data_IF_919579431337
#
_entry.id   IF_919579431337
#
_cell.length_a   1.000
_cell.length_b   1.000
_cell.length_c   1.000
_cell.angle_alpha   90.00
_cell.angle_beta   90.00
_cell.angle_gamma   90.00
#
_symmetry.space_group_name_H-M   'P 1'
#
loop_
_entity.id
_entity.type
_entity.pdbx_description
1 polymer ?
#
# COMPACT_ATOMS: atom_id res chain seq x y z
N UNK A 1 23.79 -27.78 10.39
CA UNK A 1 22.88 -27.88 9.38
C UNK A 1 24.21 -28.64 8.75
N UNK A 2 22.90 -30.10 7.73
CA UNK A 2 23.85 -31.17 7.15
C UNK A 2 23.33 -30.73 5.60
N UNK A 3 24.36 -30.78 4.67
CA UNK A 3 23.59 -30.87 3.23
C UNK A 3 22.11 -31.95 2.92
N UNK A 4 22.42 -33.01 3.64
CA UNK A 4 21.65 -34.07 3.67
C UNK A 4 20.13 -33.59 3.66
N UNK A 5 20.06 -32.98 5.08
CA UNK A 5 18.87 -32.18 5.69
C UNK A 5 18.36 -31.30 4.64
N UNK A 6 19.23 -30.52 3.75
CA UNK A 6 19.03 -29.39 2.93
C UNK A 6 18.17 -29.83 1.63
N UNK A 7 18.47 -31.49 1.16
CA UNK A 7 18.37 -31.86 -0.04
C UNK A 7 16.81 -32.26 0.46
N UNK A 8 16.49 -33.13 1.79
CA UNK A 8 15.53 -33.49 2.10
C UNK A 8 14.56 -32.88 2.25
N UNK A 9 15.00 -31.21 2.54
CA UNK A 9 13.96 -30.38 2.19
C UNK A 9 13.30 -29.68 1.21
N UNK A 10 14.56 -29.59 0.01
CA UNK A 10 13.61 -29.69 -0.99
C UNK A 10 13.17 -30.15 -1.55
N UNK A 11 12.67 -32.06 -1.22
CA UNK A 11 12.16 -32.91 -2.15
C UNK A 11 10.79 -32.65 -0.74
N UNK A 12 10.75 -32.07 0.44
CA UNK A 12 9.80 -32.19 0.94
C UNK A 12 8.82 -30.26 0.94
N UNK A 13 9.49 -29.50 0.04
CA UNK A 13 8.77 -28.72 -0.51
C UNK A 13 8.44 -28.13 -1.81
N UNK A 14 9.09 -28.96 -2.17
CA UNK A 14 9.37 -28.67 -4.19
C UNK A 14 8.92 -30.06 -4.64
N UNK A 15 7.07 -30.27 -5.14
CA UNK A 15 6.58 -31.37 -5.88
C UNK A 15 7.41 -31.66 -7.15
N UNK A 16 8.25 -30.92 -7.57
CA UNK A 16 8.55 -31.21 -9.07
C UNK A 16 10.10 -32.13 -8.93
N UNK A 17 10.62 -31.96 -7.65
CA UNK A 17 12.05 -32.83 -7.43
C UNK A 17 11.74 -34.21 -7.57
N UNK A 18 12.38 -34.73 -8.34
CA UNK A 18 12.57 -36.48 -9.12
C UNK A 18 14.05 -36.59 -8.72
N UNK A 19 14.84 -36.01 -8.76
CA UNK A 19 16.26 -37.26 -8.19
C UNK A 19 17.21 -36.44 -7.42
N UNK A 20 18.08 -37.01 -6.31
CA UNK A 20 18.94 -36.13 -5.72
C UNK A 20 20.16 -35.55 -6.79
N UNK A 21 20.34 -36.28 -7.87
CA UNK A 21 21.07 -35.69 -8.59
C UNK A 21 20.72 -33.93 -9.15
N UNK A 22 19.54 -33.97 -9.30
CA UNK A 22 18.71 -33.02 -10.17
C UNK A 22 19.11 -31.80 -9.05
N UNK A 23 18.25 -32.31 -7.47
CA UNK A 23 18.34 -31.33 -6.72
C UNK A 23 19.81 -30.92 -6.43
N UNK A 24 20.57 -31.60 -6.70
CA UNK A 24 22.30 -31.12 -6.03
C UNK A 24 22.82 -30.28 -7.27
N UNK A 25 22.05 -30.36 -8.09
CA UNK A 25 22.99 -30.24 -9.47
C UNK A 25 21.98 -28.55 -10.09
N UNK A 26 20.51 -28.74 -9.87
CA UNK A 26 19.43 -27.56 -10.75
C UNK A 26 19.24 -26.80 -9.76
N UNK A 27 19.43 -26.51 -8.22
CA UNK A 27 18.52 -25.95 -7.14
C UNK A 27 19.69 -24.87 -7.34
N UNK A 28 19.56 -23.91 -7.55
CA UNK A 28 20.09 -22.43 -7.50
C UNK A 28 20.59 -22.08 -6.09
N UNK A 29 18.62 -22.25 -5.08
CA UNK A 29 18.73 -21.74 -4.23
C UNK A 29 19.28 -22.34 -2.98
N UNK A 30 19.83 -24.10 -2.96
CA UNK A 30 20.31 -24.52 -2.51
C UNK A 30 22.14 -24.32 -2.50
N UNK A 31 22.15 -24.42 -3.55
CA UNK A 31 23.94 -23.60 -3.92
C UNK A 31 23.72 -22.70 -3.09
N UNK A 32 23.28 -21.20 -3.57
CA UNK A 32 23.11 -20.31 -2.13
C UNK A 32 23.77 -20.12 -1.21
N UNK A 33 22.59 -20.95 -0.64
CA UNK A 33 22.16 -21.37 0.88
C UNK A 33 23.85 -22.02 1.15
N UNK A 34 24.46 -22.73 0.57
CA UNK A 34 25.56 -23.35 1.35
C UNK A 34 27.06 -22.63 0.59
N UNK A 35 27.01 -21.87 -0.38
CA UNK A 35 27.65 -20.47 -0.38
C UNK A 35 27.93 -19.66 0.60
N UNK A 36 26.58 -19.39 1.37
CA UNK A 36 26.36 -18.24 2.86
C UNK A 36 27.30 -18.89 3.26
N UNK A 37 27.17 -20.17 4.51
CA UNK A 37 27.28 -20.79 5.20
C UNK A 37 28.93 -20.73 4.85
N UNK A 38 29.91 -20.69 3.79
CA UNK A 38 30.95 -20.20 3.68
C UNK A 38 31.41 -19.05 3.92
N UNK A 39 30.70 -18.34 3.46
CA UNK A 39 30.47 -16.57 3.17
C UNK A 39 30.60 -16.31 4.96
N UNK A 40 29.42 -16.52 6.15
CA UNK A 40 29.21 -16.06 6.78
C UNK A 40 30.00 -16.77 8.01
N UNK A 41 30.82 -17.94 7.81
CA UNK A 41 31.69 -18.39 8.72
C UNK A 41 32.95 -17.42 8.13
N UNK A 42 33.30 -17.08 7.17
CA UNK A 42 34.46 -16.00 6.89
C UNK A 42 33.93 -14.79 8.09
N UNK A 43 32.45 -14.64 7.94
CA UNK A 43 32.42 -12.88 8.13
C UNK A 43 32.39 -13.17 9.52
N UNK A 44 32.20 -14.02 9.98
CA UNK A 44 32.43 -14.43 12.00
C UNK A 44 33.51 -14.51 12.40
N UNK A 45 34.36 -14.89 11.31
CA UNK A 45 36.28 -14.91 11.65
C UNK A 45 36.82 -13.71 11.42
N UNK A 46 35.63 -12.49 10.94
CA UNK A 46 36.75 -11.23 10.85
C UNK A 46 37.28 -10.69 9.11
N UNK A 47 37.15 -12.00 8.60
CA UNK A 47 37.61 -11.79 7.43
C UNK A 47 36.83 -11.59 6.20
N UNK A 48 36.23 -10.06 6.27
CA UNK A 48 35.38 -9.49 5.75
C UNK A 48 35.49 -9.38 3.81
N UNK A 49 35.99 -8.89 3.93
CA UNK A 49 36.59 -8.98 2.40
C UNK A 49 36.58 -10.54 1.81
N UNK A 50 36.87 -11.59 2.06
CA UNK A 50 37.02 -12.80 1.36
C UNK A 50 35.65 -13.21 1.93
N UNK A 51 34.81 -12.93 2.94
CA UNK A 51 33.46 -13.44 3.30
C UNK A 51 32.47 -12.35 1.57
N UNK A 52 32.84 -11.47 1.25
CA UNK A 52 31.45 -10.64 0.54
C UNK A 52 32.24 -10.86 -0.76
N UNK A 53 33.37 -11.22 -1.15
CA UNK A 53 34.25 -11.63 -2.30
C UNK A 53 33.32 -13.11 -2.85
N UNK A 54 33.32 -13.87 -1.46
CA UNK A 54 32.27 -15.12 -1.91
C UNK A 54 30.97 -15.24 -2.14
N UNK A 55 30.04 -14.23 -1.51
CA UNK A 55 28.80 -13.85 -1.26
C UNK A 55 29.27 -13.17 -2.75
N UNK A 56 29.57 -12.20 -3.25
CA UNK A 56 29.64 -11.76 -4.68
C UNK A 56 29.25 -12.88 -6.06
N UNK A 57 30.12 -13.85 -5.76
CA UNK A 57 30.31 -15.55 -6.72
C UNK A 57 29.23 -15.86 -6.48
N UNK A 58 28.66 -16.19 -5.29
CA UNK A 58 27.32 -16.86 -5.17
C UNK A 58 26.04 -16.16 -5.97
N UNK A 59 26.25 -14.93 -6.01
CA UNK A 59 25.21 -14.15 -6.34
C UNK A 59 24.97 -13.88 -8.00
N UNK A 60 26.48 -14.19 -8.47
CA UNK A 60 26.99 -14.50 -9.80
C UNK A 60 26.75 -15.50 -10.42
N UNK A 61 26.70 -17.01 -9.37
CA UNK A 61 26.56 -17.96 -9.95
C UNK A 61 25.17 -18.60 -9.72
N UNK A 62 24.35 -17.80 -8.74
CA UNK A 62 22.93 -18.42 -8.32
C UNK A 62 21.75 -17.28 -8.88
N UNK A 63 21.99 -16.29 -8.77
CA UNK A 63 21.34 -14.97 -9.10
C UNK A 63 20.48 -14.75 -7.66
N UNK A 64 20.94 -15.49 -6.49
CA UNK A 64 20.55 -15.14 -5.31
C UNK A 64 21.54 -14.38 -4.05
N UNK A 65 21.48 -12.96 -3.76
CA UNK A 65 22.33 -12.25 -2.94
C UNK A 65 21.91 -12.69 -1.50
N UNK A 66 22.76 -13.41 -0.78
CA UNK A 66 22.90 -13.30 1.10
C UNK A 66 23.96 -12.70 1.79
N UNK A 67 23.53 -11.57 2.10
CA UNK A 67 24.98 -10.68 3.16
C UNK A 67 25.71 -11.78 3.66
N UNK A 68 26.60 -12.07 4.05
CA UNK A 68 27.17 -12.76 4.74
C UNK A 68 27.32 -12.37 6.54
N UNK A 69 26.37 -11.44 6.68
CA UNK A 69 26.65 -11.20 8.04
C UNK A 69 24.85 -11.82 8.34
N UNK A 70 23.91 -11.97 7.08
CA UNK A 70 22.71 -12.70 7.78
C UNK A 70 22.57 -13.83 8.54
N UNK A 71 21.65 -14.03 9.24
CA UNK A 71 21.66 -15.16 9.83
C UNK A 71 20.43 -16.13 9.47
N UNK A 72 20.71 -17.40 9.08
CA UNK A 72 20.00 -17.97 8.52
C UNK A 72 19.92 -19.65 9.26
N UNK A 73 18.45 -19.89 9.57
CA UNK A 73 18.06 -20.82 10.14
C UNK A 73 18.34 -21.98 9.66
N UNK A 74 17.24 -23.67 10.11
CA UNK A 74 17.69 -24.69 9.00
C UNK A 74 16.56 -25.05 8.15
N UNK A 75 16.79 -25.76 7.35
CA UNK A 75 15.61 -26.22 6.28
C UNK A 75 14.80 -25.06 6.05
N UNK A 76 15.26 -24.16 5.49
CA UNK A 76 15.33 -22.72 4.89
C UNK A 76 15.60 -23.41 3.31
N UNK A 77 14.42 -22.90 2.24
CA UNK A 77 14.27 -23.37 1.35
C UNK A 77 14.10 -22.01 0.55
N UNK A 78 14.53 -21.98 -0.48
CA UNK A 78 14.60 -20.96 -1.70
C UNK A 78 14.09 -21.36 -2.93
N UNK A 79 12.97 -21.40 -3.44
CA UNK A 79 12.42 -22.09 -4.72
C UNK A 79 12.76 -20.76 -5.64
N UNK A 80 13.18 -21.52 -6.95
CA UNK A 80 13.09 -20.69 -7.81
C UNK A 80 15.00 -19.76 -7.85
N UNK A 81 14.90 -18.96 -6.87
CA UNK A 81 16.43 -18.27 -6.34
C UNK A 81 16.26 -16.95 -6.81
N UNK A 82 16.14 -16.57 -8.29
CA UNK A 82 16.34 -15.45 -8.88
C UNK A 82 15.91 -14.47 -8.40
N UNK A 83 16.34 -13.57 -8.25
CA UNK A 83 16.50 -11.92 -7.56
C UNK A 83 16.05 -12.28 -5.98
N UNK A 84 16.29 -12.93 -5.41
CA UNK A 84 16.71 -12.56 -4.05
C UNK A 84 17.52 -11.75 -3.19
N UNK A 85 16.88 -10.91 -2.35
CA UNK A 85 18.12 -10.30 -1.42
C UNK A 85 17.61 -10.18 -0.23
N UNK A 86 18.87 -10.67 0.81
CA UNK A 86 18.86 -10.71 1.90
C UNK A 86 20.10 -10.19 2.65
N UNK A 87 19.49 -8.90 3.42
CA UNK A 87 20.65 -8.00 3.65
C UNK A 87 20.97 -8.53 5.04
N UNK A 88 22.41 -7.49 5.13
CA UNK A 88 22.97 -7.68 6.26
C UNK A 88 22.51 -8.46 7.56
N UNK A 89 21.67 -7.49 8.43
CA UNK A 89 21.18 -7.76 10.06
C UNK A 89 19.95 -8.86 9.49
N UNK A 90 19.09 -9.20 8.43
CA UNK A 90 18.39 -10.17 8.52
C UNK A 90 18.11 -11.79 9.26
N UNK A 91 17.32 -11.89 9.48
CA UNK A 91 17.51 -13.17 10.71
C UNK A 91 16.15 -13.90 10.01
N UNK A 92 16.62 -15.06 9.39
CA UNK A 92 15.63 -16.26 8.84
C UNK A 92 15.53 -17.40 9.99
N UNK A 93 14.27 -18.10 10.64
CA UNK A 93 14.18 -18.87 11.04
C UNK A 93 14.33 -19.95 10.43
N UNK A 94 13.73 -21.40 11.50
CA UNK A 94 13.88 -22.39 10.35
C UNK A 94 12.77 -23.39 9.76
N UNK A 95 12.84 -23.42 9.17
CA UNK A 95 11.54 -23.93 7.53
C UNK A 95 11.19 -22.98 6.50
N UNK A 96 11.81 -22.21 7.11
CA UNK A 96 11.25 -21.11 6.05
C UNK A 96 11.05 -21.27 4.33
N UNK A 97 9.89 -20.99 3.83
CA UNK A 97 9.96 -20.85 2.28
C UNK A 97 9.88 -19.59 1.95
N UNK A 98 11.15 -19.35 0.82
CA UNK A 98 10.92 -18.32 -0.07
C UNK A 98 10.64 -18.23 -1.35
N UNK A 99 10.66 -17.48 -2.29
CA UNK A 99 10.28 -17.78 -3.33
C UNK A 99 10.92 -16.74 -3.94
N UNK A 100 11.45 -16.50 -5.35
CA UNK A 100 11.90 -15.99 -6.72
C UNK A 100 11.58 -14.35 -6.06
N UNK A 101 12.76 -12.92 -6.33
CA UNK A 101 12.18 -12.12 -6.09
C UNK A 101 12.07 -11.25 -5.05
N UNK A 102 12.02 -12.63 -3.79
CA UNK A 102 11.71 -11.82 -2.62
C UNK A 102 13.51 -10.98 -2.15
N UNK A 103 12.70 -9.56 -1.65
CA UNK A 103 13.66 -9.12 -0.93
C UNK A 103 13.75 -8.31 0.80
N UNK A 104 14.52 -9.07 1.58
CA UNK A 104 14.49 -8.82 2.99
C UNK A 104 15.34 -7.41 3.20
N UNK A 105 14.95 -5.98 3.25
CA UNK A 105 15.96 -4.69 2.85
C UNK A 105 15.65 -3.71 4.14
N UNK A 106 16.68 -3.13 4.35
CA UNK A 106 16.65 -2.07 5.49
C UNK A 106 16.03 -0.93 4.95
N UNK A 107 16.21 -0.04 6.06
CA UNK A 107 15.22 1.11 5.72
C UNK A 107 16.04 2.66 6.68
N UNK A 108 17.07 1.95 7.00
CA UNK A 108 18.03 3.34 7.36
C UNK A 108 19.18 2.50 7.30
N UNK A 109 20.34 3.91 6.94
CA UNK A 109 22.05 3.92 6.94
C UNK A 109 22.47 3.67 8.13
N UNK A 110 21.97 3.41 9.68
CA UNK A 110 22.82 3.39 10.87
C UNK A 110 23.47 1.99 10.59
N UNK A 111 24.55 1.70 11.91
CA UNK A 111 24.82 0.15 11.78
C UNK A 111 24.63 -0.31 12.84
N UNK A 112 23.16 -0.76 12.68
CA UNK A 112 22.28 -1.71 13.75
C UNK A 112 21.42 -1.99 12.90
N UNK A 113 20.17 -2.98 13.72
CA UNK A 113 19.51 -3.85 13.30
C UNK A 113 18.37 -2.78 12.35
N UNK A 114 18.50 -3.35 10.82
CA UNK A 114 17.84 -2.28 9.97
C UNK A 114 16.77 -3.46 8.89
N UNK A 115 16.76 -4.67 9.02
CA UNK A 115 17.01 -5.45 8.17
C UNK A 115 15.91 -6.37 8.48
N UNK A 116 14.60 -7.08 8.22
CA UNK A 116 13.69 -8.08 8.92
C UNK A 116 14.38 -9.12 9.48
N UNK A 117 13.07 -9.53 10.59
CA UNK A 117 13.15 -10.52 11.73
C UNK A 117 12.16 -11.51 11.12
N UNK A 118 12.73 -13.11 10.10
CA UNK A 118 11.38 -13.86 10.15
C UNK A 118 11.52 -15.07 10.75
N UNK A 119 10.62 -15.03 10.97
CA UNK A 119 10.54 -16.51 12.07
C UNK A 119 10.24 -17.79 11.66
N UNK A 120 9.87 -18.83 12.35
CA UNK A 120 9.81 -19.98 12.04
C UNK A 120 8.40 -20.64 10.95
N UNK A 121 8.82 -21.32 10.06
CA UNK A 121 7.99 -22.15 9.35
C UNK A 121 7.16 -20.19 8.53
N UNK A 122 7.71 -19.42 8.44
CA UNK A 122 6.98 -18.24 7.46
C UNK A 122 6.88 -19.03 6.12
N UNK A 123 6.41 -18.11 4.98
CA UNK A 123 6.34 -18.53 3.69
C UNK A 123 6.15 -16.81 3.02
N UNK A 124 7.28 -16.77 2.00
CA UNK A 124 7.23 -15.76 1.65
C UNK A 124 6.96 -15.92 -0.01
N UNK A 125 5.85 -15.15 -0.46
CA UNK A 125 5.65 -15.41 -1.96
C UNK A 125 6.22 -14.63 -2.61
N UNK A 126 6.44 -14.67 -3.95
CA UNK A 126 7.67 -14.12 -5.08
C UNK A 126 7.28 -12.93 -5.35
N UNK A 127 8.40 -12.09 -5.47
CA UNK A 127 8.08 -10.59 -5.50
C UNK A 127 7.81 -9.93 -4.95
N UNK A 128 8.00 -10.60 -3.53
CA UNK A 128 7.80 -9.64 -1.89
C UNK A 128 8.53 -9.19 -1.49
N UNK A 129 8.87 -7.99 -0.95
CA UNK A 129 9.63 -6.77 -0.28
C UNK A 129 9.07 -6.49 0.96
N UNK A 130 9.91 -6.92 1.84
CA UNK A 130 9.73 -6.66 3.56
C UNK A 130 10.93 -6.18 3.57
N UNK A 131 10.56 -4.94 4.46
CA UNK A 131 11.63 -3.55 4.11
C UNK A 131 11.41 -2.85 6.42
N UNK A 132 12.96 -3.29 6.82
CA UNK A 132 12.84 -2.49 8.01
C UNK A 132 13.17 -3.32 8.90
N UNK A 133 13.46 -2.71 10.36
CA UNK A 133 14.03 -3.82 11.39
C UNK A 133 12.30 -4.40 12.06
N UNK A 134 11.41 -5.09 11.25
CA UNK A 134 10.53 -5.83 11.71
C UNK A 134 10.76 -7.16 11.64
N UNK A 135 9.17 -7.76 12.73
CA UNK A 135 9.21 -8.88 12.31
C UNK A 135 8.08 -9.89 11.37
N UNK A 136 8.44 -10.78 11.25
CA UNK A 136 7.62 -11.85 10.31
C UNK A 136 6.83 -12.97 11.45
N UNK A 137 5.73 -13.02 11.72
CA UNK A 137 5.79 -13.59 13.19
C UNK A 137 5.57 -15.35 12.80
N UNK A 138 5.73 -16.18 13.34
CA UNK A 138 6.00 -17.90 13.08
C UNK A 138 4.72 -18.21 12.19
N UNK A 139 4.93 -18.77 11.09
CA UNK A 139 4.00 -19.10 10.47
C UNK A 139 3.12 -18.31 9.63
N UNK A 140 3.51 -16.99 9.74
CA UNK A 140 2.87 -16.18 9.10
C UNK A 140 3.05 -16.57 7.49
N UNK A 141 2.47 -15.65 6.50
CA UNK A 141 2.33 -15.67 5.41
C UNK A 141 2.46 -14.39 4.62
N UNK A 142 3.44 -14.09 3.66
CA UNK A 142 3.36 -13.05 2.30
C UNK A 142 2.80 -13.45 1.52
N UNK A 143 1.90 -12.69 0.89
CA UNK A 143 1.43 -12.90 0.04
C UNK A 143 2.50 -12.11 -1.54
N UNK A 144 2.45 -13.33 -2.55
CA UNK A 144 3.50 -12.45 -3.81
C UNK A 144 3.05 -11.34 -4.09
N UNK A 145 4.24 -10.75 -4.60
CA UNK A 145 4.33 -9.00 -4.77
C UNK A 145 3.91 -7.94 -3.47
N UNK A 146 3.81 -8.48 -2.72
CA UNK A 146 3.29 -7.60 -1.34
C UNK A 146 4.84 -6.33 -0.48
N UNK A 147 4.35 -5.65 -0.35
CA UNK A 147 5.09 -4.56 0.30
C UNK A 147 4.93 -4.75 1.83
N UNK A 148 5.83 -5.48 2.75
CA UNK A 148 5.76 -5.34 4.17
C UNK A 148 6.63 -4.39 4.57
N UNK A 149 5.68 -3.38 5.18
CA UNK A 149 6.53 -2.00 6.40
C UNK A 149 6.24 -2.39 7.69
N UNK A 150 5.36 -3.19 8.28
CA UNK A 150 4.72 -2.65 9.32
C UNK A 150 4.95 -4.64 10.02
N UNK A 151 5.73 -5.19 11.48
CA UNK A 151 5.51 -6.83 11.76
C UNK A 151 4.41 -6.94 11.19
N UNK A 152 4.43 -8.02 11.69
CA UNK A 152 3.30 -9.45 10.95
C UNK A 152 3.23 -10.07 12.37
N UNK A 153 1.84 -10.13 12.75
CA UNK A 153 1.55 -11.39 13.87
C UNK A 153 1.55 -12.87 13.66
N UNK A 154 2.23 -13.83 14.36
CA UNK A 154 2.05 -15.19 14.14
C UNK A 154 1.05 -15.88 13.21
N UNK A 155 1.10 -16.39 12.45
CA UNK A 155 0.00 -17.07 11.34
C UNK A 155 -0.91 -16.13 10.74
N UNK A 156 -0.70 -15.22 10.47
CA UNK A 156 -1.45 -14.15 10.04
C UNK A 156 -0.76 -14.10 8.47
N UNK A 157 -1.60 -13.88 7.32
CA UNK A 157 -1.13 -13.49 6.18
C UNK A 157 -1.39 -11.95 5.67
N UNK A 158 -0.11 -11.82 5.31
CA UNK A 158 -0.24 -10.62 4.41
C UNK A 158 -0.01 -10.00 3.14
N UNK A 159 -1.27 -9.46 2.68
CA UNK A 159 -0.73 -8.88 1.07
C UNK A 159 -1.23 -7.48 0.80
N UNK A 160 -0.38 -7.08 -0.48
CA UNK A 160 -0.76 -5.72 -1.03
C UNK A 160 0.40 -4.72 -0.65
N UNK A 161 0.10 -3.75 -1.31
CA UNK A 161 0.70 -2.59 -0.96
C UNK A 161 0.19 -1.46 -1.26
N UNK A 162 0.64 -1.24 0.39
CA UNK A 162 1.32 -1.40 1.24
C UNK A 162 0.80 -2.69 1.80
N UNK A 163 1.31 -3.51 2.53
CA UNK A 163 0.51 -4.92 2.90
C UNK A 163 -0.02 -4.72 4.03
N UNK A 164 -1.67 -5.31 4.27
CA UNK A 164 -2.50 -5.42 5.38
C UNK A 164 -2.76 -6.75 5.57
N UNK A 165 -2.84 -7.22 6.47
CA UNK A 165 -3.39 -8.31 7.06
C UNK A 165 -4.44 -8.94 6.72
N UNK A 166 -5.06 -9.98 5.71
CA UNK A 166 -6.25 -10.30 5.49
C UNK A 166 -6.52 -11.36 6.62
N UNK A 167 -7.93 -11.12 6.80
CA UNK A 167 -8.40 -12.10 7.72
C UNK A 167 -8.87 -13.65 7.21
N UNK A 168 -8.29 -14.35 8.11
CA UNK A 168 -9.05 -16.01 7.01
C UNK A 168 -10.45 -16.42 7.30
N UNK A 169 -10.76 -16.63 6.18
CA UNK A 169 -12.34 -16.58 6.01
C UNK A 169 -12.42 -18.08 7.09
N UNK A 170 -11.40 -18.99 7.36
CA UNK A 170 -11.55 -19.93 8.32
C UNK A 170 -10.08 -20.75 8.56
N UNK A 171 -9.79 -20.93 9.64
CA UNK A 171 -8.71 -21.67 10.20
C UNK A 171 -7.95 -22.80 9.38
N UNK A 172 -7.25 -22.56 8.17
CA UNK A 172 -7.10 -23.84 7.29
C UNK A 172 -5.66 -24.26 8.01
N UNK A 173 -5.56 -25.34 8.71
CA UNK A 173 -4.47 -26.03 9.04
C UNK A 173 -3.25 -26.80 8.54
N UNK A 174 -3.84 -26.85 7.31
CA UNK A 174 -2.74 -27.20 6.02
C UNK A 174 -1.90 -25.92 5.60
N UNK A 175 -0.01 -26.27 5.34
CA UNK A 175 0.43 -25.59 4.94
C UNK A 175 -0.01 -25.53 3.06
N UNK A 176 -1.08 -24.90 3.18
CA UNK A 176 -1.38 -24.71 1.51
C UNK A 176 -0.89 -23.37 1.07
N UNK A 177 -0.38 -23.80 -0.40
CA UNK A 177 0.45 -22.76 -1.71
C UNK A 177 -1.06 -22.25 -1.64
N UNK A 178 -2.30 -21.93 -1.39
CA UNK A 178 -3.50 -21.67 -1.95
C UNK A 178 -3.03 -20.09 -2.18
N UNK A 179 -2.42 -19.65 -2.83
CA UNK A 179 -2.14 -18.26 -3.02
C UNK A 179 -3.73 -17.52 -3.83
N UNK A 180 -4.04 -18.16 -4.88
CA UNK A 180 -5.32 -18.13 -5.75
C UNK A 180 -6.38 -17.81 -5.12
N UNK A 181 -6.73 -17.87 -3.82
CA UNK A 181 -8.11 -17.77 -2.27
C UNK A 181 -8.25 -16.66 -1.25
N UNK A 182 -6.89 -15.74 -2.02
CA UNK A 182 -6.54 -14.80 -0.64
C UNK A 182 -7.47 -13.66 -0.93
N UNK A 183 -8.10 -13.68 0.42
CA UNK A 183 -9.25 -12.24 0.92
C UNK A 183 -8.58 -10.89 0.49
N UNK A 184 -9.10 -10.28 -1.00
CA UNK A 184 -8.56 -9.25 -0.79
C UNK A 184 -9.30 -8.03 0.47
N UNK A 185 -8.13 -7.69 1.17
CA UNK A 185 -9.01 -6.80 2.24
C UNK A 185 -9.25 -5.14 1.82
N UNK A 186 -9.33 -4.78 0.80
CA UNK A 186 -9.86 -3.82 0.23
C UNK A 186 -11.00 -3.84 -0.46
N UNK A 187 -11.20 -4.84 -0.96
CA UNK A 187 -12.83 -5.34 -1.59
C UNK A 187 -13.36 -5.35 -0.38
N UNK A 188 -13.13 -6.15 1.01
CA UNK A 188 -13.94 -6.01 1.98
C UNK A 188 -14.05 -4.50 2.87
N UNK A 189 -13.77 -3.61 2.55
CA UNK A 189 -13.58 -2.71 3.02
C UNK A 189 -14.33 -2.00 2.25
N UNK A 190 -14.43 -1.44 0.71
CA UNK A 190 -15.73 -1.46 -0.02
C UNK A 190 -16.59 -2.21 0.03
N UNK A 191 -17.08 -3.27 0.40
CA UNK A 191 -18.10 -4.06 0.46
C UNK A 191 -19.09 -3.63 1.85
N UNK A 192 -18.23 -3.11 3.00
CA UNK A 192 -18.39 -3.12 4.06
C UNK A 192 -19.15 -1.36 3.93
N UNK A 193 -18.53 -0.43 3.49
CA UNK A 193 -18.39 0.92 2.83
C UNK A 193 -20.19 1.29 2.30
N UNK A 194 -20.56 0.28 1.34
CA UNK A 194 -21.47 0.21 0.53
C UNK A 194 -22.97 -0.50 0.91
N UNK A 195 -22.14 -1.40 1.90
CA UNK A 195 -23.44 -1.83 2.84
C UNK A 195 -23.93 -1.04 3.84
N UNK A 196 -23.22 -0.24 4.12
CA UNK A 196 -23.31 0.79 5.42
C UNK A 196 -23.78 2.21 4.55
N UNK A 197 -23.33 2.54 3.35
CA UNK A 197 -24.13 3.59 2.54
C UNK A 197 -25.57 3.03 2.20
N UNK A 198 -25.99 1.58 1.90
CA UNK A 198 -26.72 1.34 1.27
C UNK A 198 -28.12 1.50 2.54
N UNK A 199 -27.37 0.87 3.67
CA UNK A 199 -28.18 1.36 4.72
C UNK A 199 -29.26 2.70 5.45
N UNK A 200 -27.74 3.62 4.84
CA UNK A 200 -28.12 4.79 5.42
C UNK A 200 -29.23 5.44 4.33
N UNK A 201 -29.42 4.80 3.02
CA UNK A 201 -29.78 5.89 1.80
C UNK A 201 -31.27 5.45 2.40
N UNK A 202 -31.61 3.82 2.68
CA UNK A 202 -32.73 2.90 3.26
C UNK A 202 -33.41 3.82 4.56
N UNK A 203 -32.56 4.03 5.69
CA UNK A 203 -32.98 5.23 6.49
C UNK A 203 -33.32 6.56 5.86
N UNK A 204 -32.92 6.99 5.22
CA UNK A 204 -33.56 8.71 4.51
C UNK A 204 -34.93 8.01 3.71
N UNK A 205 -34.58 7.48 2.96
CA UNK A 205 -35.99 7.10 2.72
C UNK A 205 -37.07 6.57 3.56
N UNK A 206 -36.77 5.77 4.45
CA UNK A 206 -37.58 5.71 5.77
C UNK A 206 -38.32 6.91 5.97
N UNK A 207 -37.22 8.15 6.80
CA UNK A 207 -37.44 9.22 7.00
C UNK A 207 -38.16 10.29 6.83
N UNK A 208 -38.09 10.07 4.97
CA UNK A 208 -38.91 11.03 3.83
C UNK A 208 -40.44 10.41 4.06
N UNK A 209 -40.16 9.08 4.22
CA UNK A 209 -42.12 8.96 4.29
C UNK A 209 -42.82 9.37 5.65
N UNK A 210 -42.07 9.38 6.48
CA UNK A 210 -42.51 9.46 7.37
C UNK A 210 -42.71 11.19 7.88
N UNK A 211 -41.89 11.94 7.05
CA UNK A 211 -42.11 13.59 7.24
C UNK A 211 -43.75 13.81 6.76
N UNK A 212 -44.17 14.96 7.17
CA UNK A 212 -45.44 15.54 6.54
C UNK A 212 -45.23 16.29 4.68
N UNK A 213 -46.09 15.66 4.28
CA UNK A 213 -45.81 15.85 2.72
C UNK A 213 -45.40 17.84 2.08
N UNK A 214 -45.61 18.71 3.20
CA UNK A 214 -44.80 19.91 2.84
C UNK A 214 -43.31 20.29 3.70
N UNK A 215 -42.97 19.31 4.22
CA UNK A 215 -41.76 19.26 4.81
C UNK A 215 -41.06 18.31 3.99
N UNK A 216 -41.16 17.37 3.75
CA UNK A 216 -40.84 16.72 2.40
C UNK A 216 -40.52 17.32 1.10
N UNK A 217 -41.14 17.42 0.69
CA UNK A 217 -40.98 18.22 -0.66
C UNK A 217 -40.07 19.73 -0.25
N UNK A 218 -40.30 20.64 1.07
CA UNK A 218 -38.99 21.20 1.03
C UNK A 218 -37.62 20.96 1.23
N UNK A 219 -37.86 20.06 1.84
CA UNK A 219 -36.26 19.20 1.96
C UNK A 219 -35.96 18.58 0.62
N UNK A 220 -36.58 18.43 -0.36
CA UNK A 220 -36.23 17.95 -1.20
C UNK A 220 -35.56 19.11 -2.41
N UNK A 221 -36.27 20.01 -2.19
CA UNK A 221 -36.20 21.46 -2.80
C UNK A 221 -34.78 21.75 -2.84
N UNK A 222 -34.18 21.84 -1.31
CA UNK A 222 -32.95 21.99 -0.97
C UNK A 222 -31.82 21.52 -1.10
N UNK A 223 -32.34 20.13 -0.75
CA UNK A 223 -31.49 18.99 -1.96
C UNK A 223 -31.06 19.16 -3.02
N UNK A 224 -32.00 19.25 -3.98
CA UNK A 224 -31.94 19.37 -5.33
C UNK A 224 -31.29 20.88 -5.52
N UNK A 225 -31.53 22.04 -5.04
CA UNK A 225 -30.59 23.39 -4.91
C UNK A 225 -29.22 23.10 -4.84
N UNK A 226 -28.96 22.52 -3.48
CA UNK A 226 -27.45 22.19 -2.99
C UNK A 226 -26.27 21.33 -4.14
N UNK A 227 -27.21 20.68 -4.91
CA UNK A 227 -26.80 19.71 -5.75
C UNK A 227 -26.46 20.41 -7.21
N UNK A 228 -27.37 21.60 -7.51
CA UNK A 228 -26.95 22.46 -8.50
C UNK A 228 -26.09 23.50 -8.00
N UNK A 229 -25.89 24.10 -6.85
CA UNK A 229 -24.80 24.45 -6.78
C UNK A 229 -23.43 23.93 -6.80
N UNK A 230 -23.29 22.79 -6.03
CA UNK A 230 -21.98 21.90 -5.98
C UNK A 230 -21.79 21.83 -7.52
N UNK A 231 -22.44 21.56 -8.30
CA UNK A 231 -22.43 21.07 -9.84
C UNK A 231 -21.65 22.30 -10.17
N UNK A 232 -22.17 23.76 -10.25
CA UNK A 232 -21.98 24.48 -10.88
C UNK A 232 -20.46 25.21 -10.37
N UNK A 233 -20.08 24.69 -9.15
CA UNK A 233 -18.75 24.85 -8.41
C UNK A 233 -17.41 24.11 -8.99
N UNK A 234 -17.94 23.08 -9.64
CA UNK A 234 -17.12 22.37 -10.49
C UNK A 234 -16.49 23.17 -11.37
N UNK A 235 -17.06 24.38 -12.07
CA UNK A 235 -16.61 24.77 -13.33
C UNK A 235 -15.15 26.05 -12.45
N UNK A 236 -15.41 25.88 -11.28
CA UNK A 236 -14.56 26.76 -10.80
C UNK A 236 -12.86 25.88 -10.24
N UNK A 237 -12.24 26.24 -11.24
CA UNK A 237 -10.52 25.28 -11.14
C UNK A 237 -9.75 26.65 -10.40
N UNK A 238 -9.52 25.42 -9.58
CA UNK A 238 -7.68 25.82 -8.35
C UNK A 238 -6.51 25.79 -10.04
N UNK A 239 -6.04 27.41 -9.90
CA UNK A 239 -5.15 27.82 -10.84
C UNK A 239 -4.19 27.05 -10.45
N UNK A 240 -3.72 26.76 -8.65
CA UNK A 240 -2.27 25.89 -8.45
C UNK A 240 -2.23 24.90 -9.07
N UNK A 241 -3.11 23.70 -8.78
CA UNK A 241 -3.86 22.48 -9.24
C UNK A 241 -3.62 22.25 -10.38
N UNK A 242 -4.83 22.73 -11.04
CA UNK A 242 -5.45 22.46 -11.96
C UNK A 242 -6.99 21.74 -12.10
N UNK A 243 -7.66 21.61 -10.95
CA UNK A 243 -8.61 20.81 -10.61
C UNK A 243 -9.34 21.59 -10.16
N UNK A 244 -10.61 21.08 -10.20
CA UNK A 244 -11.76 21.67 -9.79
C UNK A 244 -11.87 22.09 -8.05
N UNK A 245 -12.30 22.80 -7.96
CA UNK A 245 -12.63 23.08 -5.79
C UNK A 245 -13.14 22.26 -5.41
N UNK A 246 -14.52 21.18 -6.34
CA UNK A 246 -15.36 20.66 -5.59
C UNK A 246 -14.05 18.81 -5.42
N UNK A 247 -13.74 18.36 -6.22
CA UNK A 247 -12.91 17.18 -6.75
C UNK A 247 -11.67 17.41 -5.64
N UNK A 248 -11.23 18.90 -5.51
CA UNK A 248 -10.34 19.15 -4.25
C UNK A 248 -10.40 19.20 -3.02
N UNK A 249 -12.07 19.01 -2.68
CA UNK A 249 -12.24 19.06 -1.17
C UNK A 249 -12.31 19.83 -0.86
N UNK A 250 -12.53 20.96 -1.43
CA UNK A 250 -12.44 22.39 -0.67
C UNK A 250 -13.75 22.84 -0.51
N UNK A 251 -14.56 22.93 -1.01
CA UNK A 251 -16.25 23.38 -0.38
C UNK A 251 -16.01 22.24 1.35
N UNK A 252 -16.67 22.78 2.00
CA UNK A 252 -17.13 22.27 3.14
C UNK A 252 -18.19 21.97 2.93
N UNK A 253 -19.05 23.28 3.71
CA UNK A 253 -20.14 23.17 3.74
C UNK A 253 -21.09 24.53 2.76
N UNK A 254 -22.21 24.03 2.37
CA UNK A 254 -23.10 24.98 1.56
C UNK A 254 -24.42 25.42 2.16
N UNK A 255 -24.73 26.14 3.16
CA UNK A 255 -25.57 26.66 3.77
C UNK A 255 -26.59 27.49 3.19
N UNK A 256 -28.27 26.88 3.08
CA UNK A 256 -28.92 27.88 2.36
C UNK A 256 -29.70 28.55 3.13
N UNK A 257 -30.40 29.59 3.36
CA UNK A 257 -31.18 30.52 4.06
C UNK A 257 -32.11 31.46 3.04
N UNK A 258 -32.65 30.50 2.64
CA UNK A 258 -34.16 30.98 1.45
C UNK A 258 -33.06 31.26 0.09
N UNK A 259 -32.87 32.72 -0.02
CA UNK A 259 -32.43 32.58 -1.58
C UNK A 259 -30.91 33.34 -1.02
N UNK A 260 -30.20 33.54 -0.01
CA UNK A 260 -29.05 33.51 0.16
C UNK A 260 -28.36 32.64 0.47
N UNK A 261 -27.07 32.47 -0.09
CA UNK A 261 -26.11 31.27 0.02
C UNK A 261 -24.80 31.42 0.50
N UNK A 262 -24.51 30.44 1.44
CA UNK A 262 -23.11 30.88 2.31
C UNK A 262 -22.41 29.46 1.44
N UNK A 263 -21.03 29.99 1.35
CA UNK A 263 -20.38 28.47 1.18
C UNK A 263 -19.00 28.52 2.11
N UNK A 264 -19.01 27.66 2.38
CA UNK A 264 -17.57 27.93 3.30
C UNK A 264 -16.65 26.58 2.68
N UNK A 265 -15.58 27.20 2.28
CA UNK A 265 -14.37 26.54 1.89
C UNK A 265 -13.33 27.00 2.62
N UNK A 266 -12.05 25.74 2.47
CA UNK A 266 -10.45 25.83 2.52
C UNK A 266 -9.96 25.81 1.33
N UNK A 267 -8.56 26.12 2.15
CA UNK A 267 -7.49 26.64 1.22
C UNK A 267 -6.58 25.16 0.45
N UNK A 268 -5.81 24.97 0.00
CA UNK A 268 -5.09 24.31 -0.26
C UNK A 268 -3.49 24.83 0.42
N UNK A 269 -3.41 25.73 0.91
CA UNK A 269 -2.13 27.01 1.15
C UNK A 269 -2.89 27.74 2.16
N UNK A 270 -2.52 28.09 3.62
CA UNK A 270 -2.81 29.21 4.27
C UNK A 270 -2.64 30.29 3.65
N UNK A 271 -1.42 30.93 2.80
CA UNK A 271 -0.67 31.64 2.02
C UNK A 271 -0.79 32.06 0.15
N UNK A 272 -2.67 31.67 0.16
CA UNK A 272 -2.39 31.58 -1.23
C UNK A 272 -2.73 32.70 -1.93
N UNK A 273 -2.43 33.36 -2.71
CA UNK A 273 -2.16 35.03 -3.17
C UNK A 273 -3.36 34.94 -3.85
N UNK A 274 -3.87 33.69 -4.61
CA UNK A 274 -4.89 33.95 -5.34
C UNK A 274 -6.42 33.71 -4.58
N UNK A 275 -6.73 33.85 -3.40
CA UNK A 275 -7.84 33.81 -2.23
C UNK A 275 -8.71 34.53 -2.90
N UNK A 276 -8.73 35.92 -2.80
CA UNK A 276 -9.97 36.67 -3.80
C UNK A 276 -10.35 36.20 -5.04
N UNK A 277 -9.28 36.01 -5.98
CA UNK A 277 -9.32 35.84 -7.03
C UNK A 277 -10.57 34.45 -7.42
N UNK A 278 -10.21 33.22 -6.52
CA UNK A 278 -10.88 31.90 -5.99
C UNK A 278 -12.91 32.30 -5.59
N UNK A 279 -12.64 32.64 -4.37
CA UNK A 279 -13.78 33.43 -3.64
C UNK A 279 -14.64 34.11 -4.61
N UNK A 280 -14.04 35.18 -5.73
CA UNK A 280 -15.06 36.09 -6.51
C UNK A 280 -15.28 34.91 -7.63
N UNK A 281 -14.63 33.99 -8.30
CA UNK A 281 -14.93 32.90 -9.04
C UNK A 281 -16.00 32.14 -8.65
N UNK A 282 -16.22 31.27 -6.91
CA UNK A 282 -16.91 30.78 -6.31
C UNK A 282 -18.29 31.07 -6.27
N UNK A 283 -18.56 32.69 -5.87
CA UNK A 283 -19.07 33.89 -5.55
C UNK A 283 -20.03 33.65 -6.92
N UNK A 284 -19.34 34.33 -8.22
CA UNK A 284 -19.88 34.51 -9.15
C UNK A 284 -20.64 33.32 -10.19
N UNK A 285 -19.97 31.96 -10.07
CA UNK A 285 -20.99 30.83 -10.32
C UNK A 285 -22.49 30.49 -9.35
N UNK A 286 -22.33 30.97 -8.03
CA UNK A 286 -23.55 30.83 -7.76
C UNK A 286 -24.43 31.57 -7.32
N UNK A 287 -23.95 33.02 -7.79
CA UNK A 287 -24.78 34.06 -8.11
C UNK A 287 -25.82 33.65 -9.44
N UNK A 288 -25.37 33.37 -10.28
CA UNK A 288 -25.70 32.74 -11.73
C UNK A 288 -27.04 31.19 -11.33
N UNK A 289 -27.07 30.86 -10.51
CA UNK A 289 -28.11 30.27 -9.79
C UNK A 289 -29.17 30.40 -9.94
N UNK A 290 -30.66 29.94 -10.24
CA UNK A 290 -31.37 30.52 -10.14
C UNK A 290 -32.42 30.61 -8.73
N UNK A 291 -32.58 31.63 -8.72
CA UNK A 291 -33.42 32.30 -7.12
C UNK A 291 -32.16 32.17 -6.06
N UNK A 292 -31.13 32.29 -6.70
CA UNK A 292 -29.80 32.62 -5.94
C UNK A 292 -30.02 34.51 -5.49
N UNK A 293 -30.30 35.26 -4.79
CA UNK A 293 -29.83 36.74 -5.06
C UNK A 293 -28.47 37.17 -3.85
N UNK A 294 -28.20 36.05 -3.08
CA UNK A 294 -26.97 36.77 -1.90
C UNK A 294 -26.29 35.66 -1.79
N UNK A 295 -25.03 35.71 -1.84
CA UNK A 295 -24.09 35.00 -1.81
C UNK A 295 -22.76 35.50 -0.92
N UNK A 296 -22.43 34.57 0.14
CA UNK A 296 -21.30 34.75 1.38
C UNK A 296 -20.71 33.93 1.16
N UNK A 297 -18.99 34.14 0.67
CA UNK A 297 -18.03 32.93 0.41
C UNK A 297 -17.08 33.22 2.13
N UNK A 298 -17.06 32.55 2.85
CA UNK A 298 -16.04 32.18 4.18
C UNK A 298 -14.93 31.49 3.73
N UNK A 299 -14.27 31.61 4.18
CA UNK A 299 -12.85 31.04 3.99
C UNK A 299 -12.20 30.49 5.27
N UNK A 300 -12.22 29.51 5.56
CA UNK A 300 -11.81 28.42 6.66
C UNK A 300 -10.52 28.64 6.89
N UNK A 301 -10.10 29.01 8.45
CA UNK A 301 -8.55 28.79 8.97
C UNK A 301 -8.62 27.49 9.31
N UNK A 302 -8.71 26.29 8.47
CA UNK A 302 -8.74 24.65 8.79
C UNK A 302 -7.55 24.37 7.73
N UNK A 303 -6.72 23.76 8.35
CA UNK A 303 -5.68 22.76 7.60
C UNK A 303 -6.36 21.61 6.09
N UNK A 304 -6.05 21.79 5.45
CA UNK A 304 -6.80 21.10 3.82
C UNK A 304 -5.66 20.13 4.24
N UNK A 305 -6.11 18.85 4.19
CA UNK A 305 -5.85 17.37 3.81
C UNK A 305 -5.89 16.65 2.61
N UNK A 306 -4.61 15.84 2.07
CA UNK A 306 -5.29 14.77 1.35
C UNK A 306 -6.73 13.85 1.31
N UNK A 307 -7.17 13.63 2.49
CA UNK A 307 -8.19 12.67 3.19
C UNK A 307 -9.74 13.52 2.60
N UNK A 308 -9.54 14.71 1.59
CA UNK A 308 -10.37 15.54 1.45
C UNK A 308 -10.92 15.17 -0.16
N UNK A 309 -10.44 14.70 -0.79
CA UNK A 309 -10.73 14.36 -1.86
C UNK A 309 -11.33 13.34 -2.38
N UNK A 310 -12.41 13.90 -3.10
CA UNK A 310 -13.58 12.67 -3.61
C UNK A 310 -13.49 11.39 -4.36
N UNK A 311 -12.25 11.71 -5.25
CA UNK A 311 -11.55 10.51 -5.51
C UNK A 311 -9.83 10.41 -5.80
N UNK A 312 -9.82 9.85 -5.15
CA UNK A 312 -8.43 9.80 -4.59
C UNK A 312 -7.61 9.21 -5.44
N UNK A 313 -8.08 8.38 -6.45
CA UNK A 313 -7.21 7.52 -6.99
C UNK A 313 -6.47 8.27 -8.85
N UNK A 314 -8.08 8.66 -9.09
CA UNK A 314 -8.06 9.24 -10.44
C UNK A 314 -7.00 10.53 -10.41
N UNK A 315 -7.28 11.10 -9.21
CA UNK A 315 -6.53 12.67 -9.01
C UNK A 315 -5.14 12.48 -8.67
N UNK A 316 -4.34 10.93 -8.24
CA UNK A 316 -3.72 11.01 -7.74
C UNK A 316 -2.40 11.11 -9.53
N UNK A 317 -2.64 10.24 -10.18
CA UNK A 317 -2.84 9.45 -11.45
C UNK A 317 -2.35 10.85 -12.33
N UNK A 318 -3.90 11.97 -12.16
CA UNK A 318 -3.71 13.03 -12.95
C UNK A 318 -2.24 13.82 -12.48
N UNK A 319 -1.92 13.87 -11.43
CA UNK A 319 -1.26 15.00 -10.50
C UNK A 319 0.30 14.31 -10.58
N UNK A 320 0.86 12.79 -10.47
CA UNK A 320 1.82 12.52 -11.17
C UNK A 320 1.73 12.97 -12.59
N UNK A 321 1.15 12.78 -13.53
CA UNK A 321 1.29 12.93 -14.93
C UNK A 321 1.54 14.70 -15.13
N UNK A 322 1.13 15.18 -14.60
CA UNK A 322 1.25 16.74 -14.20
C UNK A 322 2.21 17.26 -13.62
N UNK A 323 2.78 16.65 -12.72
CA UNK A 323 4.39 16.94 -12.19
C UNK A 323 5.81 16.47 -13.32
N UNK A 324 5.39 15.21 -13.68
CA UNK A 324 6.29 14.78 -14.58
C UNK A 324 6.47 15.29 -15.63
N UNK A 325 5.15 16.05 -16.71
CA UNK A 325 5.48 17.07 -17.25
C UNK A 325 6.33 18.21 -17.27
N UNK A 326 5.82 18.39 -15.63
CA UNK A 326 6.73 20.12 -15.29
C UNK A 326 8.17 19.75 -14.95
N UNK A 327 8.37 18.65 -14.76
CA UNK A 327 9.74 17.76 -14.31
C UNK A 327 10.85 17.96 -15.55
N UNK A 328 9.64 17.43 -17.08
CA UNK A 328 10.27 17.24 -18.21
C UNK A 328 10.67 18.51 -18.87
N UNK A 329 9.65 19.47 -18.37
CA UNK A 329 9.49 21.18 -19.60
C UNK A 329 10.90 21.23 -18.79
N UNK A 330 10.93 21.30 -17.26
CA UNK A 330 12.51 21.97 -16.78
C UNK A 330 14.00 21.29 -16.96
N UNK A 331 13.68 19.98 -17.24
CA UNK A 331 15.13 19.46 -17.86
C UNK A 331 15.29 19.99 -19.13
N UNK A 332 14.60 20.15 -20.14
CA UNK A 332 14.45 20.53 -21.33
C UNK A 332 14.87 22.48 -22.11
N UNK A 333 15.21 22.90 -20.66
CA UNK A 333 15.89 24.32 -20.98
C UNK A 333 16.67 24.45 -20.24
#
# INVERSE_FOLDING_TARGET
>A
MSIREDIKTAFAKDPAAKSTLEVITCYPGLHAIWMHRISHFLWTHNLFFLARFCSHIARFLTGVEIHPGAKIGRRFFIDHGMGVVIGETAEVGDDVLMYMGTVLGGTNLEKKKRHPTVEDGVVIGAGSIVLGPITIGKGAKVGAGSVVVRSVPPGATVVGVPGRIAEPESPSTKTDLDYGNLPDPMLRVVSRLLDRQNRLEEKLRSLERSLPWPEAERIKAVLAKEEMIREALRDVIDPEVGIDIVDLGLIKEIIMDGNRVEVDMVLTSHACPLVDHLTEQVKRQVEEIPGVVQVEVRVLDEPWNWDRFTEQQILHEKLEKKLEKERMAKTAG
#
